data_IF_907174661764
#
_entry.id   IF_907174661764
#
_cell.length_a   1.000
_cell.length_b   1.000
_cell.length_c   1.000
_cell.angle_alpha   90.00
_cell.angle_beta   90.00
_cell.angle_gamma   90.00
#
_symmetry.space_group_name_H-M   'P 1'
#
loop_
_entity.id
_entity.type
_entity.pdbx_description
1 polymer ?
#
# COMPACT_ATOMS: atom_id res chain seq x y z
N UNK A 1 -46.80 -36.50 63.69
CA UNK A 1 -47.06 -38.14 63.21
C UNK A 1 -45.97 -38.77 63.20
N UNK A 2 -45.63 -39.61 64.19
CA UNK A 2 -44.42 -40.50 64.08
C UNK A 2 -44.72 -41.84 63.53
N UNK A 3 -43.59 -42.09 63.07
CA UNK A 3 -43.53 -43.60 63.14
C UNK A 3 -42.00 -44.45 62.94
N UNK A 4 -41.06 -43.89 64.00
CA UNK A 4 -40.43 -45.10 64.47
C UNK A 4 -38.98 -45.90 63.13
N UNK A 5 -38.15 -45.13 63.67
CA UNK A 5 -36.95 -46.07 63.61
C UNK A 5 -36.98 -47.53 63.73
N UNK A 6 -36.63 -48.15 63.28
CA UNK A 6 -36.08 -50.10 63.90
C UNK A 6 -35.01 -50.12 63.31
N UNK A 7 -33.84 -49.92 64.38
CA UNK A 7 -32.60 -50.24 64.01
C UNK A 7 -32.62 -51.63 64.28
N UNK A 8 -31.85 -52.50 63.56
CA UNK A 8 -31.59 -54.13 63.21
C UNK A 8 -30.20 -54.49 63.53
N UNK A 9 -29.92 -54.73 64.76
CA UNK A 9 -28.41 -54.97 64.93
C UNK A 9 -28.86 -56.51 64.58
N UNK A 10 -28.36 -56.72 63.86
CA UNK A 10 -27.76 -58.46 63.88
C UNK A 10 -26.55 -58.65 63.67
N UNK A 11 -26.26 -58.90 65.28
CA UNK A 11 -25.11 -60.09 65.50
C UNK A 11 -24.85 -60.94 64.68
N UNK A 12 -24.14 -61.45 63.81
CA UNK A 12 -23.58 -62.51 63.35
C UNK A 12 -22.56 -63.10 64.08
N UNK A 13 -22.23 -64.43 64.40
CA UNK A 13 -21.11 -64.91 65.52
C UNK A 13 -19.67 -65.19 64.03
N UNK A 14 -18.83 -65.25 65.28
CA UNK A 14 -17.57 -65.70 64.64
C UNK A 14 -17.62 -67.07 63.71
N UNK A 15 -16.70 -66.50 62.59
CA UNK A 15 -16.51 -67.70 62.04
C UNK A 15 -16.81 -67.48 60.13
N UNK A 16 -15.80 -67.10 59.33
CA UNK A 16 -15.72 -67.45 57.65
C UNK A 16 -16.68 -66.66 57.32
N UNK A 17 -16.21 -66.27 55.88
CA UNK A 17 -17.16 -65.87 54.54
C UNK A 17 -18.09 -64.35 54.69
N UNK A 18 -17.50 -63.38 54.04
CA UNK A 18 -17.90 -62.53 52.92
C UNK A 18 -17.56 -61.20 53.07
N UNK A 19 -16.32 -60.20 52.62
CA UNK A 19 -16.29 -59.33 52.25
C UNK A 19 -17.07 -59.02 50.73
N UNK A 20 -18.52 -58.76 50.75
CA UNK A 20 -18.81 -59.04 49.43
C UNK A 20 -20.09 -57.94 49.89
N UNK A 21 -19.96 -56.44 50.17
CA UNK A 21 -20.87 -56.04 50.72
C UNK A 21 -20.43 -54.15 50.61
N UNK A 22 -19.40 -54.06 49.76
CA UNK A 22 -19.12 -52.60 49.35
C UNK A 22 -18.82 -52.22 47.79
N UNK A 23 -19.27 -53.58 47.17
CA UNK A 23 -19.06 -53.59 45.59
C UNK A 23 -20.37 -53.28 44.39
N UNK A 24 -21.18 -52.35 45.08
CA UNK A 24 -22.65 -52.54 44.27
C UNK A 24 -22.75 -50.77 43.85
N UNK A 25 -21.83 -50.21 43.45
CA UNK A 25 -21.75 -48.45 42.65
C UNK A 25 -21.43 -48.72 41.13
N UNK A 26 -20.13 -49.69 40.44
CA UNK A 26 -19.73 -49.71 39.79
C UNK A 26 -19.97 -50.63 38.65
N UNK A 27 -21.02 -51.14 38.16
CA UNK A 27 -21.33 -52.49 37.13
C UNK A 27 -21.78 -51.86 36.01
N UNK A 28 -21.05 -50.76 35.42
CA UNK A 28 -21.41 -50.34 34.19
C UNK A 28 -20.53 -51.07 33.54
N UNK A 29 -20.65 -51.81 32.23
CA UNK A 29 -20.36 -51.94 31.40
C UNK A 29 -19.54 -51.45 30.41
N UNK A 30 -18.29 -51.81 30.25
CA UNK A 30 -17.62 -50.50 29.33
C UNK A 30 -16.71 -51.48 27.79
N UNK A 31 -16.59 -50.88 27.22
CA UNK A 31 -16.24 -51.43 25.53
C UNK A 31 -14.52 -50.61 25.59
N UNK A 32 -13.32 -51.32 25.53
CA UNK A 32 -12.21 -50.86 25.16
C UNK A 32 -11.72 -50.53 24.02
N UNK A 33 -11.25 -48.97 24.35
CA UNK A 33 -10.70 -48.14 23.38
C UNK A 33 -9.93 -49.02 22.97
N UNK A 34 -9.30 -49.66 21.11
CA UNK A 34 -8.71 -50.06 20.76
C UNK A 34 -7.75 -49.13 19.95
N UNK A 35 -8.29 -48.13 18.80
CA UNK A 35 -7.54 -47.03 18.23
C UNK A 35 -8.25 -45.61 18.22
N UNK A 36 -7.79 -44.95 18.61
CA UNK A 36 -8.20 -43.09 18.22
C UNK A 36 -7.81 -42.15 17.35
N UNK A 37 -8.20 -42.03 16.25
CA UNK A 37 -7.81 -41.53 14.82
C UNK A 37 -8.17 -40.18 15.43
N UNK A 38 -7.45 -39.18 15.26
CA UNK A 38 -8.29 -37.69 15.10
C UNK A 38 -8.52 -37.38 13.81
N UNK A 39 -9.63 -36.64 13.57
CA UNK A 39 -10.01 -36.11 12.55
C UNK A 39 -10.01 -34.51 12.47
N UNK A 40 -9.04 -34.12 11.22
CA UNK A 40 -8.74 -32.64 11.61
C UNK A 40 -9.21 -32.16 9.99
N UNK A 41 -9.82 -30.89 10.24
CA UNK A 41 -10.15 -29.70 8.88
C UNK A 41 -9.14 -28.71 8.81
N UNK A 42 -8.91 -28.21 7.54
CA UNK A 42 -8.02 -27.09 7.23
C UNK A 42 -8.93 -25.72 7.53
N UNK A 43 -9.10 -25.39 8.42
CA UNK A 43 -9.13 -24.03 9.05
C UNK A 43 -8.02 -22.71 8.52
N UNK A 44 -8.60 -21.51 8.36
CA UNK A 44 -7.83 -20.41 8.14
C UNK A 44 -8.00 -19.48 9.18
N UNK A 45 -6.54 -19.51 9.73
CA UNK A 45 -5.91 -18.77 11.01
C UNK A 45 -5.58 -17.07 10.83
N UNK A 46 -5.90 -16.46 11.75
CA UNK A 46 -5.65 -15.14 11.91
C UNK A 46 -5.42 -14.40 12.80
N UNK A 47 -4.39 -13.79 12.69
CA UNK A 47 -3.81 -12.80 13.90
C UNK A 47 -4.80 -11.41 13.82
N UNK A 48 -4.81 -10.60 15.21
CA UNK A 48 -4.91 -9.41 14.92
C UNK A 48 -4.00 -8.27 14.96
N UNK A 49 -3.91 -7.66 14.38
CA UNK A 49 -3.42 -6.31 14.04
C UNK A 49 -3.41 -5.25 14.89
N UNK A 50 -1.99 -5.34 15.48
CA UNK A 50 -1.98 -4.17 16.69
C UNK A 50 -1.72 -2.97 16.13
N UNK A 51 -0.60 -2.95 15.27
CA UNK A 51 -0.31 -1.59 14.86
C UNK A 51 0.51 -1.57 13.35
N UNK A 52 0.73 -0.85 12.38
CA UNK A 52 0.97 -1.00 11.09
C UNK A 52 1.67 0.73 10.67
N UNK A 53 2.73 0.24 10.76
CA UNK A 53 3.59 1.76 10.73
C UNK A 53 4.29 1.87 9.30
N UNK A 54 3.93 2.83 8.32
CA UNK A 54 4.13 3.08 6.78
C UNK A 54 6.08 2.67 6.75
N UNK A 55 6.72 2.19 5.92
CA UNK A 55 7.65 2.09 5.97
C UNK A 55 7.93 3.09 4.40
N UNK A 56 8.91 3.95 4.71
CA UNK A 56 8.97 4.86 2.90
C UNK A 56 10.13 5.10 2.74
N UNK A 57 10.40 5.70 1.68
CA UNK A 57 11.27 5.58 0.73
C UNK A 57 11.44 7.04 0.27
N UNK A 58 12.75 7.66 0.06
CA UNK A 58 13.05 9.12 -0.52
C UNK A 58 13.52 8.50 -1.63
N UNK A 59 12.82 8.46 -2.75
CA UNK A 59 13.10 8.59 -4.22
C UNK A 59 13.42 9.73 -5.26
N UNK A 60 14.36 9.84 -6.35
CA UNK A 60 14.19 10.89 -6.79
C UNK A 60 13.20 10.81 -8.17
N UNK A 61 12.60 11.77 -7.71
CA UNK A 61 11.37 12.32 -8.68
C UNK A 61 11.99 13.96 -9.56
N UNK A 62 11.49 13.97 -10.78
CA UNK A 62 11.82 14.94 -11.48
C UNK A 62 9.63 15.48 -12.02
N UNK A 63 9.87 16.49 -11.29
CA UNK A 63 8.43 17.18 -11.49
C UNK A 63 9.19 18.42 -12.91
N UNK A 64 8.65 18.73 -13.93
CA UNK A 64 8.08 19.49 -15.01
C UNK A 64 7.68 20.68 -14.70
N UNK A 65 8.06 22.15 -14.12
CA UNK A 65 8.03 23.55 -13.83
C UNK A 65 8.19 24.71 -14.71
N UNK A 66 7.09 24.58 -15.19
CA UNK A 66 6.28 25.61 -16.60
C UNK A 66 6.74 27.12 -16.11
N UNK A 67 7.56 27.84 -16.18
CA UNK A 67 7.49 29.45 -15.84
C UNK A 67 7.23 30.37 -17.27
N UNK A 68 6.80 31.15 -17.24
CA UNK A 68 6.12 31.95 -18.17
C UNK A 68 7.59 33.58 -18.25
N UNK A 69 8.44 33.42 -19.55
CA UNK A 69 9.63 33.97 -19.36
C UNK A 69 8.97 35.54 -20.08
N UNK A 70 9.70 36.56 -20.28
CA UNK A 70 9.91 37.66 -21.04
C UNK A 70 11.36 37.70 -21.69
N UNK A 71 10.86 36.85 -23.17
CA UNK A 71 12.37 36.51 -23.76
C UNK A 71 11.87 37.62 -25.03
N UNK A 72 13.51 38.37 -25.56
CA UNK A 72 14.01 39.04 -26.14
C UNK A 72 14.47 38.84 -27.44
N UNK A 73 13.33 39.26 -28.27
CA UNK A 73 14.16 38.90 -30.53
C UNK A 73 14.30 40.05 -30.61
N UNK A 74 15.28 40.06 -31.37
CA UNK A 74 16.10 40.91 -32.66
C UNK A 74 14.92 40.73 -33.50
N UNK A 75 14.39 41.99 -34.00
CA UNK A 75 13.37 42.44 -34.72
C UNK A 75 13.77 42.21 -36.28
N UNK A 76 13.36 41.89 -37.58
CA UNK A 76 14.38 41.96 -38.60
C UNK A 76 14.62 43.25 -39.38
N UNK A 77 14.83 43.88 -39.76
CA UNK A 77 14.82 45.04 -40.43
C UNK A 77 13.59 45.46 -41.67
N UNK A 78 12.90 46.32 -41.29
CA UNK A 78 11.90 46.58 -42.59
C UNK A 78 12.49 47.10 -43.53
N UNK A 79 13.67 47.45 -43.55
CA UNK A 79 14.22 48.33 -45.00
C UNK A 79 15.86 47.73 -44.50
N UNK A 80 15.88 46.44 -45.26
CA UNK A 80 17.48 45.66 -44.82
C UNK A 80 17.98 46.49 -45.78
N UNK A 81 18.48 47.27 -46.67
CA UNK A 81 19.04 48.15 -47.34
C UNK A 81 19.29 49.45 -46.94
N UNK A 82 18.41 49.85 -46.26
CA UNK A 82 18.48 51.08 -45.62
C UNK A 82 18.54 52.14 -46.70
N UNK A 83 17.55 51.79 -47.28
CA UNK A 83 16.77 52.77 -48.58
C UNK A 83 16.63 53.86 -47.96
N UNK A 84 15.59 53.95 -47.31
CA UNK A 84 15.04 55.06 -46.96
C UNK A 84 15.58 56.28 -46.18
N UNK A 85 16.37 56.00 -45.26
CA UNK A 85 17.51 56.75 -44.61
C UNK A 85 18.79 57.26 -45.59
N UNK A 86 19.30 56.40 -46.37
CA UNK A 86 20.08 57.03 -47.56
C UNK A 86 19.50 58.05 -48.24
N UNK A 87 18.21 57.93 -48.69
CA UNK A 87 17.39 58.80 -49.59
C UNK A 87 17.29 59.67 -49.31
N UNK A 88 16.55 59.74 -48.14
CA UNK A 88 16.07 61.07 -47.21
C UNK A 88 17.29 61.89 -46.59
N UNK A 89 18.32 61.41 -46.25
CA UNK A 89 19.83 61.72 -45.91
C UNK A 89 20.59 62.85 -47.24
N UNK A 90 20.28 62.24 -48.11
CA UNK A 90 20.47 62.60 -49.82
C UNK A 90 20.06 64.01 -50.39
N UNK A 91 18.56 63.48 -50.20
CA UNK A 91 18.12 64.88 -50.69
C UNK A 91 18.55 66.12 -49.60
N UNK A 92 17.99 66.26 -47.85
CA UNK A 92 18.86 66.74 -47.21
C UNK A 92 19.92 67.33 -47.39
N UNK A 93 20.40 66.39 -47.44
CA UNK A 93 22.06 67.20 -47.63
C UNK A 93 22.49 67.78 -49.31
N UNK A 94 21.90 67.27 -50.29
CA UNK A 94 21.83 67.65 -51.40
C UNK A 94 21.36 69.31 -50.95
N UNK A 95 19.89 69.77 -50.55
CA UNK A 95 19.50 70.96 -50.53
C UNK A 95 20.17 71.30 -49.66
N UNK A 96 21.02 71.32 -48.48
CA UNK A 96 21.71 72.26 -47.73
C UNK A 96 22.99 72.22 -48.47
N UNK A 97 23.82 71.34 -49.32
CA UNK A 97 24.89 71.45 -50.58
C UNK A 97 24.70 72.51 -50.99
N UNK A 98 23.71 72.51 -51.67
CA UNK A 98 22.65 73.47 -52.71
C UNK A 98 23.09 74.78 -52.50
N UNK A 99 22.90 75.20 -51.09
CA UNK A 99 22.67 76.57 -50.44
C UNK A 99 24.49 77.21 -50.02
N UNK A 100 25.56 76.64 -50.37
CA UNK A 100 26.73 76.61 -50.12
C UNK A 100 27.39 77.35 -51.14
N UNK A 101 28.04 78.37 -51.48
CA UNK A 101 28.47 78.58 -52.84
C UNK A 101 27.87 79.09 -54.20
N UNK A 102 28.49 78.95 -54.90
CA UNK A 102 27.66 80.21 -56.32
C UNK A 102 28.86 79.07 -57.54
N UNK A 103 28.47 79.68 -58.53
CA UNK A 103 28.28 78.75 -59.76
C UNK A 103 28.60 77.25 -59.75
N UNK A 104 30.32 76.60 -60.34
CA UNK A 104 30.53 75.24 -60.85
C UNK A 104 30.44 74.50 -58.98
N UNK A 105 31.32 75.75 -57.67
CA UNK A 105 31.48 74.86 -56.69
C UNK A 105 30.15 74.68 -55.61
N UNK A 106 28.68 75.82 -56.32
CA UNK A 106 27.80 74.92 -55.57
C UNK A 106 27.23 73.56 -55.91
N UNK A 107 27.37 72.86 -57.53
CA UNK A 107 27.15 71.76 -58.33
C UNK A 107 28.13 70.69 -57.22
N UNK A 108 29.52 71.08 -57.17
CA UNK A 108 30.27 69.76 -55.84
C UNK A 108 29.90 69.71 -54.54
N UNK A 109 29.12 71.41 -54.27
CA UNK A 109 28.60 70.75 -52.52
C UNK A 109 27.49 70.25 -52.59
N UNK A 110 26.49 70.23 -53.65
CA UNK A 110 25.72 69.24 -53.58
C UNK A 110 25.61 68.08 -54.18
N UNK A 111 26.51 67.53 -54.80
CA UNK A 111 26.57 65.95 -54.79
C UNK A 111 27.44 65.74 -53.49
N UNK A 112 28.37 66.74 -52.71
CA UNK A 112 29.12 66.62 -51.93
C UNK A 112 28.79 65.69 -50.48
N UNK A 113 27.11 66.70 -50.21
CA UNK A 113 26.52 66.51 -49.43
C UNK A 113 25.10 65.90 -49.74
N UNK A 114 24.81 65.46 -50.94
CA UNK A 114 24.02 64.31 -51.04
C UNK A 114 24.61 62.99 -50.55
N UNK A 115 26.16 62.94 -50.79
CA UNK A 115 26.63 61.65 -50.70
C UNK A 115 27.27 61.41 -49.00
N UNK A 116 27.38 62.70 -48.51
CA UNK A 116 27.96 62.74 -46.80
C UNK A 116 26.46 62.85 -46.23
N UNK A 117 25.49 63.29 -46.73
CA UNK A 117 23.75 63.01 -45.75
C UNK A 117 23.36 61.57 -46.10
N UNK A 118 23.76 60.65 -47.34
CA UNK A 118 23.24 59.37 -47.57
C UNK A 118 23.58 58.54 -46.55
N UNK A 119 25.29 58.71 -46.43
CA UNK A 119 25.91 57.50 -45.52
C UNK A 119 25.88 58.20 -44.16
N UNK A 120 25.15 59.45 -43.66
CA UNK A 120 24.73 59.88 -42.00
C UNK A 120 23.53 59.49 -41.64
N UNK A 121 22.48 59.06 -43.28
CA UNK A 121 21.62 58.47 -43.62
C UNK A 121 21.46 56.92 -42.58
N UNK A 122 22.04 56.28 -43.59
CA UNK A 122 22.22 54.99 -43.67
C UNK A 122 22.74 54.36 -42.07
N UNK A 123 23.35 55.20 -41.62
CA UNK A 123 24.21 54.78 -40.16
C UNK A 123 23.07 54.63 -39.22
N UNK A 124 22.04 56.38 -39.23
CA UNK A 124 21.28 56.47 -37.88
C UNK A 124 20.63 55.45 -38.14
N UNK A 125 19.92 55.11 -39.81
CA UNK A 125 18.69 54.22 -39.74
C UNK A 125 18.91 52.71 -39.15
N UNK A 126 20.48 52.47 -39.61
CA UNK A 126 21.17 50.88 -38.53
C UNK A 126 21.71 50.94 -37.65
N UNK A 127 21.60 52.20 -36.57
CA UNK A 127 21.83 52.08 -35.14
C UNK A 127 19.99 52.05 -34.68
N UNK A 128 19.06 52.37 -35.40
CA UNK A 128 18.11 52.07 -34.92
C UNK A 128 16.97 50.78 -35.27
N UNK A 129 17.17 50.55 -36.33
CA UNK A 129 16.84 49.17 -36.71
C UNK A 129 17.75 47.58 -35.42
N UNK A 130 18.83 48.06 -35.45
CA UNK A 130 19.84 47.24 -34.35
C UNK A 130 19.07 47.53 -32.96
N UNK A 131 18.79 48.77 -32.27
CA UNK A 131 18.07 48.67 -31.22
C UNK A 131 16.98 48.38 -31.36
N UNK A 132 16.33 47.56 -31.58
CA UNK A 132 15.14 47.21 -31.98
C UNK A 132 14.54 45.59 -31.50
N UNK A 133 14.28 45.68 -30.37
CA UNK A 133 13.82 44.25 -29.59
C UNK A 133 12.19 44.30 -29.25
N UNK A 134 11.88 42.93 -29.66
CA UNK A 134 10.38 42.67 -29.56
C UNK A 134 10.54 41.93 -27.94
N UNK A 135 9.68 42.25 -27.43
CA UNK A 135 9.52 40.90 -26.18
C UNK A 135 7.96 40.35 -26.15
N UNK A 136 8.63 39.09 -26.06
CA UNK A 136 7.43 37.96 -26.16
C UNK A 136 7.37 37.07 -24.61
N UNK A 137 6.37 37.02 -24.54
CA UNK A 137 5.93 36.15 -23.10
C UNK A 137 6.16 34.48 -23.73
N UNK A 138 7.14 34.23 -23.26
CA UNK A 138 7.18 32.19 -23.50
C UNK A 138 7.13 31.42 -22.11
N UNK A 139 6.19 29.99 -22.76
CA UNK A 139 6.62 29.09 -21.53
C UNK A 139 7.46 28.41 -22.08
N UNK A 140 8.64 28.41 -20.49
CA UNK A 140 9.65 27.90 -20.32
C UNK A 140 9.52 26.72 -19.62
N UNK A 141 9.66 25.43 -19.66
CA UNK A 141 9.61 24.28 -18.72
C UNK A 141 10.55 23.92 -18.58
N UNK A 142 10.86 23.40 -17.64
CA UNK A 142 12.29 22.93 -16.80
C UNK A 142 12.14 21.55 -16.19
N UNK A 143 12.85 20.67 -15.90
CA UNK A 143 12.62 19.47 -15.20
C UNK A 143 13.30 19.47 -13.90
N UNK A 144 12.96 19.67 -12.67
CA UNK A 144 13.64 19.95 -11.64
C UNK A 144 13.33 18.59 -11.02
N UNK A 145 14.53 18.33 -10.27
CA UNK A 145 14.56 16.96 -9.31
C UNK A 145 14.13 17.53 -7.88
N UNK A 146 13.09 16.53 -7.49
CA UNK A 146 12.95 17.06 -5.95
C UNK A 146 12.54 15.84 -5.50
N UNK A 147 12.73 15.54 -4.69
CA UNK A 147 12.99 14.42 -3.48
C UNK A 147 11.06 13.68 -3.09
N UNK A 148 10.90 12.73 -2.95
CA UNK A 148 9.65 12.28 -3.68
C UNK A 148 9.73 10.97 -2.54
N UNK A 149 9.21 10.74 -1.61
CA UNK A 149 8.47 10.39 -0.30
C UNK A 149 7.77 9.09 -0.86
N UNK A 150 7.89 8.08 -1.07
CA UNK A 150 7.40 6.71 -1.85
C UNK A 150 6.83 5.46 -0.25
N UNK A 151 5.29 5.42 0.04
CA UNK A 151 5.42 4.14 0.98
C UNK A 151 5.91 2.36 0.53
N UNK A 152 6.32 2.17 0.91
CA UNK A 152 7.13 0.81 0.03
C UNK A 152 6.78 -0.24 0.77
N UNK A 153 6.00 -0.32 1.99
CA UNK A 153 5.39 -1.40 2.59
C UNK A 153 4.97 -1.03 4.27
N UNK A 154 4.59 -1.99 5.12
CA UNK A 154 4.59 -1.42 6.74
C UNK A 154 5.19 -2.49 7.02
N UNK A 155 5.39 -2.01 8.34
CA UNK A 155 5.75 -3.03 9.93
C UNK A 155 4.72 -3.12 10.28
N UNK A 156 4.51 -4.25 10.73
CA UNK A 156 3.27 -5.12 11.20
C UNK A 156 3.81 -5.83 13.02
N UNK A 157 2.75 -4.82 13.60
CA UNK A 157 3.15 -5.86 14.99
C UNK A 157 1.75 -6.62 14.93
N UNK A 158 1.40 -7.50 14.96
CA UNK A 158 0.18 -8.52 15.49
C UNK A 158 0.02 -9.21 16.61
N UNK A 159 -0.84 -9.64 16.80
CA UNK A 159 -1.04 -10.58 18.31
C UNK A 159 -1.79 -11.86 17.36
N UNK A 160 -1.29 -13.15 17.68
CA UNK A 160 -1.73 -14.40 17.64
C UNK A 160 -1.58 -15.29 18.61
N UNK A 161 -3.16 -15.18 19.44
CA UNK A 161 -3.18 -16.13 20.60
C UNK A 161 -2.66 -16.02 21.80
N UNK A 162 -2.89 -14.07 21.30
CA UNK A 162 -1.72 -13.87 22.77
C UNK A 162 -0.02 -13.68 22.48
N UNK A 163 0.15 -14.19 21.56
CA UNK A 163 2.14 -14.20 21.43
C UNK A 163 1.94 -12.59 20.25
N UNK A 164 2.65 -11.61 20.41
CA UNK A 164 2.80 -10.73 19.99
C UNK A 164 4.33 -11.27 19.16
N UNK A 165 3.62 -11.05 17.56
CA UNK A 165 5.00 -10.97 16.90
C UNK A 165 5.06 -9.82 15.40
N UNK A 166 5.93 -9.78 15.01
CA UNK A 166 5.96 -8.28 13.48
C UNK A 166 6.54 -9.20 12.45
N UNK A 167 5.91 -8.65 11.27
CA UNK A 167 6.15 -8.91 9.82
C UNK A 167 5.82 -7.45 8.92
N UNK A 168 6.58 -7.55 7.62
CA UNK A 168 6.54 -6.69 6.71
C UNK A 168 5.10 -7.50 5.76
N UNK A 169 4.52 -6.64 5.49
CA UNK A 169 3.27 -6.23 4.43
C UNK A 169 3.85 -5.28 3.40
N UNK A 170 3.02 -5.53 1.67
CA UNK A 170 3.56 -4.58 0.80
C UNK A 170 2.41 -3.63 1.16
N UNK A 171 1.06 -3.86 1.59
CA UNK A 171 -0.06 -3.50 1.63
C UNK A 171 -0.43 -2.68 3.22
N UNK A 172 -0.96 -1.46 3.22
CA UNK A 172 -1.84 -1.43 4.58
C UNK A 172 -2.34 -2.74 4.80
N UNK A 173 -2.27 -3.55 6.09
CA UNK A 173 -2.83 -4.49 6.51
C UNK A 173 -4.50 -3.92 6.93
N UNK A 174 -5.69 -4.46 7.25
CA UNK A 174 -6.09 -4.77 7.75
C UNK A 174 -6.59 -4.72 9.09
N UNK A 175 -7.88 -4.83 9.94
CA UNK A 175 -7.91 -5.05 11.45
C UNK A 175 -7.52 -7.06 11.74
N UNK A 176 -7.61 -7.70 10.26
CA UNK A 176 -7.16 -8.91 10.51
C UNK A 176 -6.00 -9.36 9.85
N UNK A 177 -4.73 -10.09 10.10
CA UNK A 177 -4.45 -10.38 8.81
C UNK A 177 -4.15 -12.02 8.81
N UNK A 178 -4.59 -12.76 7.76
CA UNK A 178 -4.40 -14.55 7.53
C UNK A 178 -3.06 -14.76 7.56
N UNK A 179 -3.17 -15.58 8.41
CA UNK A 179 -1.86 -15.79 8.76
C UNK A 179 -1.32 -17.75 8.07
N UNK A 180 -2.26 -18.07 7.34
CA UNK A 180 -2.41 -19.18 6.16
C UNK A 180 -3.74 -20.58 7.13
N UNK A 181 -3.23 -21.69 6.62
CA UNK A 181 -4.14 -22.49 7.05
C UNK A 181 -3.79 -23.26 8.45
N UNK A 182 -4.51 -24.28 9.48
CA UNK A 182 -4.10 -24.75 10.42
C UNK A 182 -4.92 -25.70 10.33
N UNK A 183 -4.39 -26.95 10.81
CA UNK A 183 -5.62 -28.22 10.73
C UNK A 183 -5.80 -28.19 11.94
N UNK A 184 -7.13 -27.73 12.51
CA UNK A 184 -7.77 -28.11 13.77
C UNK A 184 -8.67 -29.78 13.52
N UNK A 185 -8.55 -30.15 15.23
CA UNK A 185 -8.85 -31.36 15.45
C UNK A 185 -10.67 -31.16 15.55
N UNK A 186 -11.41 -31.76 15.00
CA UNK A 186 -12.64 -31.63 14.82
C UNK A 186 -13.42 -32.63 15.42
N UNK A 187 -12.64 -34.11 15.56
CA UNK A 187 -13.64 -34.77 16.46
C UNK A 187 -12.29 -36.26 16.61
N UNK A 188 -13.01 -37.03 16.48
CA UNK A 188 -12.19 -38.39 16.88
C UNK A 188 -12.98 -39.85 15.98
N UNK A 189 -11.98 -40.88 15.52
CA UNK A 189 -12.70 -41.78 14.98
C UNK A 189 -12.05 -42.85 16.14
N UNK A 190 -13.01 -43.46 16.74
CA UNK A 190 -12.73 -44.27 17.87
C UNK A 190 -13.43 -46.21 17.57
N UNK A 191 -12.50 -46.45 17.20
CA UNK A 191 -12.36 -48.22 17.29
C UNK A 191 -12.68 -48.72 18.68
N UNK A 192 -13.66 -49.36 18.50
CA UNK A 192 -13.57 -49.72 20.21
C UNK A 192 -13.92 -51.52 19.53
N UNK A 193 -13.56 -51.94 21.42
CA UNK A 193 -13.82 -53.54 21.38
C UNK A 193 -14.96 -53.76 22.44
N UNK A 194 -16.49 -54.58 22.42
CA UNK A 194 -16.85 -54.88 23.33
C UNK A 194 -16.93 -56.64 23.18
N UNK A 195 -16.68 -57.24 24.16
CA UNK A 195 -16.74 -58.44 23.95
C UNK A 195 -16.32 -59.23 22.53
N UNK A 196 -16.59 -59.96 22.01
CA UNK A 196 -16.46 -60.44 20.36
C UNK A 196 -16.65 -59.26 19.24
N UNK A 197 -17.18 -58.34 19.54
CA UNK A 197 -17.39 -57.30 18.65
C UNK A 197 -16.79 -55.56 18.29
N UNK A 198 -16.53 -55.21 17.32
CA UNK A 198 -15.61 -54.01 17.18
C UNK A 198 -16.32 -53.15 16.17
N UNK A 199 -16.52 -51.94 16.56
CA UNK A 199 -17.03 -51.02 15.84
C UNK A 199 -16.09 -49.92 15.64
N UNK A 200 -16.56 -49.01 15.16
CA UNK A 200 -15.93 -47.48 14.73
C UNK A 200 -16.83 -46.45 14.84
N UNK A 201 -16.67 -45.63 16.03
CA UNK A 201 -17.96 -44.49 16.33
C UNK A 201 -17.31 -43.03 16.25
N UNK A 202 -17.92 -41.94 15.93
CA UNK A 202 -17.67 -40.55 15.90
C UNK A 202 -17.52 -39.94 16.70
N UNK A 203 -16.36 -39.24 17.84
CA UNK A 203 -16.69 -38.14 18.95
C UNK A 203 -16.23 -37.03 18.51
N UNK A 204 -17.09 -36.23 18.93
CA UNK A 204 -16.60 -34.74 19.29
C UNK A 204 -15.30 -34.56 20.16
N UNK A 205 -14.71 -34.86 21.38
CA UNK A 205 -14.00 -35.31 22.20
C UNK A 205 -13.03 -36.23 22.56
N UNK A 206 -12.18 -35.63 22.97
CA UNK A 206 -11.10 -36.80 23.00
C UNK A 206 -10.88 -38.30 23.81
N UNK A 207 -11.57 -39.25 23.49
CA UNK A 207 -11.89 -40.75 24.58
C UNK A 207 -11.09 -40.99 25.42
N UNK A 208 -12.01 -41.58 26.69
CA UNK A 208 -10.82 -41.86 27.95
C UNK A 208 -10.48 -43.37 27.06
N UNK A 209 -9.82 -44.46 27.86
CA UNK A 209 -9.38 -45.25 27.57
C UNK A 209 -10.70 -46.71 26.83
N UNK A 210 -11.78 -46.27 27.96
CA UNK A 210 -12.88 -47.31 27.78
C UNK A 210 -14.10 -46.28 27.66
N UNK A 211 -14.97 -46.91 27.00
CA UNK A 211 -16.31 -46.14 26.66
C UNK A 211 -17.41 -46.94 27.23
N UNK A 212 -18.48 -46.16 27.81
CA UNK A 212 -19.38 -46.59 28.79
C UNK A 212 -20.25 -47.58 27.50
N UNK A 213 -21.37 -48.76 28.23
CA UNK A 213 -21.76 -49.54 27.19
C UNK A 213 -23.40 -50.16 28.35
N UNK A 214 -24.30 -49.49 27.69
CA UNK A 214 -25.60 -49.19 28.16
C UNK A 214 -26.76 -50.38 26.84
N UNK A 215 -27.56 -51.44 27.89
CA UNK A 215 -28.22 -52.53 27.25
C UNK A 215 -27.38 -52.91 25.99
N UNK A 216 -25.91 -53.21 26.11
CA UNK A 216 -24.70 -53.75 24.87
C UNK A 216 -24.80 -53.18 23.74
N UNK A 217 -25.09 -51.58 23.78
CA UNK A 217 -24.47 -50.24 22.89
C UNK A 217 -23.35 -49.89 23.69
N UNK A 218 -22.64 -49.34 22.85
CA UNK A 218 -21.58 -48.30 23.09
C UNK A 218 -22.04 -47.02 23.06
N UNK A 219 -22.44 -46.21 24.09
CA UNK A 219 -23.53 -44.62 24.30
C UNK A 219 -21.85 -43.71 24.13
N UNK A 220 -22.36 -42.94 23.32
CA UNK A 220 -20.60 -41.73 23.69
C UNK A 220 -21.63 -40.71 24.39
N UNK A 221 -20.96 -40.31 25.39
CA UNK A 221 -21.51 -38.86 26.19
C UNK A 221 -21.22 -37.79 25.14
N UNK A 222 -22.41 -37.78 24.78
CA UNK A 222 -22.49 -36.55 24.41
C UNK A 222 -21.98 -34.96 25.06
N UNK A 223 -20.77 -34.77 25.36
CA UNK A 223 -20.18 -33.18 25.94
C UNK A 223 -21.61 -31.96 25.82
N UNK A 224 -21.78 -31.67 26.59
CA UNK A 224 -23.08 -31.16 27.05
C UNK A 224 -22.24 -29.52 25.86
N UNK A 225 -23.52 -29.08 24.96
CA UNK A 225 -23.16 -28.06 23.91
C UNK A 225 -23.86 -27.18 25.00
N UNK A 226 -22.48 -26.19 25.42
CA UNK A 226 -23.11 -24.89 26.03
C UNK A 226 -23.30 -23.93 24.81
N UNK A 227 -24.97 -24.19 25.11
CA UNK A 227 -25.26 -22.71 24.35
C UNK A 227 -25.00 -21.81 24.81
#
# INVERSE_FOLDING_TARGET
>A
MNKTLVVAIAAVLAGGVAFAAYQRINQGEYAEVIEVTPVTERVQLFADVVSATPVTQTIEGNREVCEDRVVEYQVQPKDPNKVTGTVAGAVVGGLIGNQVGGGSGRKLATVAGAAGGAYAGRKIQENQQERRVETRTERVCQMVTEPQTRTIGYDVTYNLDGQVGQMRTEKKPGKRLPMGEKDQIVGYDVTWRYKDQVGTIRMDEEPGKRLPVENGVVIVAQGGGKG
#
